data_IF_521662341309
#
_entry.id   IF_521662341309
#
_cell.length_a   1.000
_cell.length_b   1.000
_cell.length_c   1.000
_cell.angle_alpha   90.00
_cell.angle_beta   90.00
_cell.angle_gamma   90.00
#
_symmetry.space_group_name_H-M   'P 1'
#
loop_
_entity.id
_entity.type
_entity.pdbx_description
1 polymer ?
#
# COMPACT_ATOMS: atom_id res chain seq x y z
N UNK A 1 28.87 -13.47 29.69
CA UNK A 1 28.95 -13.33 27.93
C UNK A 1 28.99 -11.66 27.55
N UNK A 2 30.13 -10.96 27.52
CA UNK A 2 30.30 -9.46 27.59
C UNK A 2 29.46 -9.52 25.55
N UNK A 3 28.34 -8.61 25.56
CA UNK A 3 27.76 -8.64 24.18
C UNK A 3 28.55 -7.65 23.97
N UNK A 4 29.51 -7.52 22.48
CA UNK A 4 29.74 -6.64 21.65
C UNK A 4 28.68 -5.45 21.81
N UNK A 5 29.03 -3.96 21.90
CA UNK A 5 28.34 -3.11 21.95
C UNK A 5 27.95 -3.15 20.11
N UNK A 6 26.14 -2.89 19.73
CA UNK A 6 26.30 -3.16 18.62
C UNK A 6 26.57 -1.62 18.12
N UNK A 7 27.38 -1.58 17.38
CA UNK A 7 27.66 -0.08 16.74
C UNK A 7 26.47 0.69 16.37
N UNK A 8 25.55 1.30 16.68
CA UNK A 8 24.33 2.35 15.49
C UNK A 8 25.62 2.67 14.64
N UNK A 9 24.79 2.16 13.13
CA UNK A 9 24.86 2.26 12.07
C UNK A 9 24.54 4.02 11.45
N UNK A 10 26.05 4.75 11.22
CA UNK A 10 25.27 6.22 11.02
C UNK A 10 24.28 6.27 9.59
N UNK A 11 23.01 7.20 9.60
CA UNK A 11 22.44 6.85 8.69
C UNK A 11 23.10 7.38 7.50
N UNK A 12 22.54 7.56 6.17
CA UNK A 12 23.27 8.25 5.47
C UNK A 12 22.94 9.59 5.06
N UNK A 13 23.47 10.41 4.57
CA UNK A 13 22.68 12.24 4.34
C UNK A 13 21.83 12.24 4.07
N UNK A 14 21.60 13.14 4.14
CA UNK A 14 19.19 13.14 3.69
C UNK A 14 19.87 13.84 2.11
N UNK A 15 20.64 14.76 2.03
CA UNK A 15 21.10 14.82 0.69
C UNK A 15 21.38 14.12 -0.09
N UNK A 16 22.31 13.06 -0.08
CA UNK A 16 22.69 12.34 -0.64
C UNK A 16 21.35 10.98 -0.78
N UNK A 17 20.96 11.02 0.40
CA UNK A 17 19.27 9.60 -0.06
C UNK A 17 18.27 10.45 -1.15
N UNK A 18 18.45 11.57 -0.66
CA UNK A 18 17.12 12.73 -1.54
C UNK A 18 17.53 12.10 -3.34
N UNK A 19 18.69 12.63 -3.47
CA UNK A 19 19.81 12.69 -4.90
C UNK A 19 19.69 11.50 -5.57
N UNK A 20 19.90 10.20 -4.57
CA UNK A 20 19.29 8.54 -5.52
C UNK A 20 17.93 8.16 -5.37
N UNK A 21 17.28 8.61 -3.80
CA UNK A 21 15.79 8.77 -4.28
C UNK A 21 15.28 8.88 -6.30
N UNK A 22 15.78 10.83 -6.09
CA UNK A 22 15.58 11.48 -7.28
C UNK A 22 15.89 10.47 -8.92
N UNK A 23 17.10 9.81 -8.87
CA UNK A 23 17.56 9.24 -9.41
C UNK A 23 17.05 8.55 -10.17
N UNK A 24 17.15 7.15 -8.95
CA UNK A 24 15.83 5.98 -9.21
C UNK A 24 14.59 6.69 -9.70
N UNK A 25 13.82 7.65 -9.22
CA UNK A 25 12.46 8.00 -9.78
C UNK A 25 12.46 8.05 -11.44
N UNK A 26 13.51 9.22 -11.55
CA UNK A 26 13.91 9.73 -12.84
C UNK A 26 14.02 8.53 -13.94
N UNK A 27 14.70 7.85 -13.79
CA UNK A 27 14.94 6.31 -14.63
C UNK A 27 13.22 5.69 -14.78
N UNK A 28 12.78 5.69 -13.30
CA UNK A 28 11.35 4.88 -13.99
C UNK A 28 10.75 5.52 -14.67
N UNK A 29 10.25 6.86 -14.26
CA UNK A 29 9.73 7.94 -15.24
C UNK A 29 9.65 7.81 -16.72
N UNK A 30 11.16 7.77 -16.84
CA UNK A 30 11.79 7.33 -18.62
C UNK A 30 11.65 5.89 -19.35
N UNK A 31 12.11 4.90 -18.05
CA UNK A 31 11.73 3.56 -19.14
C UNK A 31 9.99 3.60 -19.14
N UNK A 32 9.33 4.10 -18.13
CA UNK A 32 7.69 3.83 -18.22
C UNK A 32 7.14 4.66 -18.40
N UNK A 33 7.19 6.08 -19.63
CA UNK A 33 7.23 7.21 -20.13
C UNK A 33 5.48 7.01 -20.40
N UNK A 34 5.51 6.02 -20.84
CA UNK A 34 3.65 5.84 -21.11
C UNK A 34 3.27 4.79 -20.34
N UNK A 35 2.54 5.68 -19.52
CA UNK A 35 1.48 5.24 -18.11
C UNK A 35 0.37 4.38 -18.39
N UNK A 36 0.05 4.35 -19.71
CA UNK A 36 -1.38 3.74 -20.27
C UNK A 36 -0.88 2.22 -20.35
N UNK A 37 0.57 2.25 -20.33
CA UNK A 37 0.94 0.41 -20.63
C UNK A 37 0.66 0.10 -19.53
N UNK A 38 -0.14 -1.50 -19.50
CA UNK A 38 -0.32 -2.77 -18.95
C UNK A 38 1.13 -2.92 -17.95
N UNK A 39 0.86 -3.22 -16.94
CA UNK A 39 2.31 -4.20 -16.04
C UNK A 39 2.31 -5.54 -16.46
N UNK A 40 3.47 -6.16 -16.34
CA UNK A 40 3.82 -7.63 -16.59
C UNK A 40 4.46 -8.02 -14.96
N UNK A 41 3.44 -8.74 -14.41
CA UNK A 41 4.11 -9.79 -13.25
C UNK A 41 3.70 -10.95 -13.50
N UNK A 42 4.31 -12.26 -13.91
CA UNK A 42 3.87 -13.38 -14.65
C UNK A 42 2.39 -13.52 -15.22
N UNK A 43 1.83 -12.46 -15.60
CA UNK A 43 0.87 -12.27 -16.26
C UNK A 43 0.59 -10.64 -16.61
N UNK A 44 -0.50 -10.40 -18.05
CA UNK A 44 -0.62 -8.94 -18.00
C UNK A 44 -1.62 -8.70 -17.14
N UNK A 45 -1.44 -7.51 -16.71
CA UNK A 45 -2.26 -6.92 -15.67
C UNK A 45 -2.49 -5.37 -16.22
N UNK A 46 -3.96 -4.78 -15.44
CA UNK A 46 -3.73 -3.24 -15.65
C UNK A 46 -3.21 -2.32 -14.95
N UNK A 47 -2.54 -1.28 -14.85
CA UNK A 47 -1.77 -1.07 -13.97
C UNK A 47 -2.58 -0.33 -12.82
N UNK A 48 -3.70 -0.05 -12.80
CA UNK A 48 -4.43 0.46 -11.86
C UNK A 48 -4.61 -0.95 -10.57
N UNK A 49 -3.51 -1.89 -10.37
CA UNK A 49 -3.12 -2.06 -9.21
C UNK A 49 -2.21 -2.16 -8.52
N UNK A 50 -1.89 -2.86 -7.32
CA UNK A 50 -0.46 -3.43 -6.53
C UNK A 50 0.81 -2.92 -7.36
N UNK A 51 1.05 -3.71 -8.64
CA UNK A 51 1.80 -4.00 -9.64
C UNK A 51 2.54 -2.43 -10.04
N UNK A 52 1.66 -1.49 -10.18
CA UNK A 52 2.18 -0.30 -10.22
C UNK A 52 2.01 0.97 -9.28
N UNK A 53 0.65 0.77 -8.04
CA UNK A 53 0.21 1.31 -7.13
C UNK A 53 1.36 1.53 -6.61
N UNK A 54 2.26 0.60 -6.47
CA UNK A 54 3.05 0.64 -5.25
C UNK A 54 3.86 1.67 -5.08
N UNK A 55 4.59 1.99 -6.88
CA UNK A 55 5.14 3.00 -7.63
C UNK A 55 4.62 4.02 -7.50
N UNK A 56 3.57 4.57 -7.44
CA UNK A 56 2.70 6.23 -7.60
C UNK A 56 3.20 6.32 -5.81
N UNK A 57 2.72 5.31 -4.91
CA UNK A 57 2.59 5.71 -3.35
C UNK A 57 3.94 6.43 -3.06
N UNK A 58 4.92 5.25 -3.41
CA UNK A 58 6.64 6.44 -3.43
C UNK A 58 6.42 7.46 -3.98
N UNK A 59 6.47 7.97 -5.18
CA UNK A 59 6.08 9.06 -6.19
C UNK A 59 5.72 10.13 -5.61
N UNK A 60 4.39 10.17 -4.71
CA UNK A 60 3.97 10.66 -4.06
C UNK A 60 4.62 11.24 -2.84
N UNK A 61 4.88 10.63 -2.15
CA UNK A 61 6.03 10.38 -1.25
C UNK A 61 6.86 11.21 -1.00
N UNK A 62 7.63 10.97 -2.40
CA UNK A 62 8.82 12.11 -2.81
C UNK A 62 8.49 13.27 -3.31
N UNK A 63 7.23 13.26 -3.46
CA UNK A 63 6.70 14.62 -4.28
C UNK A 63 5.97 15.84 -2.73
N UNK A 64 5.92 15.36 -1.99
CA UNK A 64 5.77 15.36 -0.84
C UNK A 64 7.00 16.60 0.38
N UNK A 65 8.26 15.60 -0.08
CA UNK A 65 9.26 16.23 0.22
C UNK A 65 10.45 17.04 -0.91
N UNK A 66 10.32 16.56 -2.03
CA UNK A 66 10.90 16.80 -3.37
C UNK A 66 9.98 17.64 -3.78
N UNK A 67 8.94 18.45 -4.46
CA UNK A 67 7.67 18.66 -5.02
C UNK A 67 8.50 18.83 -6.74
N UNK A 68 8.10 18.19 -7.82
CA UNK A 68 7.85 18.64 -9.02
C UNK A 68 6.85 18.39 -9.88
N UNK A 69 6.64 19.07 -10.52
CA UNK A 69 5.27 19.71 -11.64
C UNK A 69 5.19 18.56 -12.60
N UNK A 70 6.39 17.94 -12.61
CA UNK A 70 6.26 16.40 -13.64
C UNK A 70 5.89 15.17 -13.00
N UNK A 71 6.34 15.14 -11.42
CA UNK A 71 5.68 13.92 -10.78
C UNK A 71 4.00 13.99 -10.44
N UNK A 72 4.22 15.52 -10.21
CA UNK A 72 2.14 15.60 -10.13
C UNK A 72 1.42 15.03 -11.30
N UNK A 73 2.12 15.71 -12.42
CA UNK A 73 1.41 15.72 -13.71
C UNK A 73 1.36 13.89 -13.88
N UNK A 74 2.65 13.05 -13.91
CA UNK A 74 2.82 11.81 -14.13
C UNK A 74 1.76 11.44 -13.23
N UNK A 75 1.66 11.40 -12.49
CA UNK A 75 0.61 10.30 -11.12
C UNK A 75 -0.59 10.70 -11.46
N UNK A 76 -0.70 11.99 -11.77
CA UNK A 76 -2.16 12.78 -12.58
C UNK A 76 -3.14 12.08 -13.61
N UNK A 77 -1.94 11.83 -14.71
CA UNK A 77 -2.67 11.61 -15.83
C UNK A 77 -2.58 10.14 -15.84
N UNK A 78 -1.78 9.50 -14.99
CA UNK A 78 -2.07 7.43 -14.72
C UNK A 78 -3.40 7.35 -14.21
N UNK A 79 -3.47 8.25 -13.06
CA UNK A 79 -5.23 8.47 -12.31
C UNK A 79 -6.14 8.46 -13.18
N UNK A 80 -5.92 9.63 -14.17
CA UNK A 80 -7.07 10.17 -14.77
C UNK A 80 -7.26 9.26 -16.05
N UNK A 81 -5.99 8.35 -16.64
CA UNK A 81 -6.26 7.19 -17.34
C UNK A 81 -7.50 6.30 -17.02
N UNK A 82 -6.96 5.92 -16.24
CA UNK A 82 -7.48 4.62 -15.40
C UNK A 82 -9.25 5.63 -14.86
N UNK A 83 -9.37 6.78 -14.89
CA UNK A 83 -10.99 7.21 -14.85
C UNK A 83 -11.06 7.29 -12.98
N UNK A 84 -10.06 7.16 -12.32
CA UNK A 84 -10.03 6.91 -10.49
C UNK A 84 -10.53 5.83 -10.19
N UNK A 85 -10.30 4.99 -11.24
CA UNK A 85 -11.52 3.40 -11.09
C UNK A 85 -9.97 2.22 -10.35
N UNK A 86 -10.55 1.32 -9.76
CA UNK A 86 -9.66 0.14 -9.74
C UNK A 86 -9.98 -0.72 -10.58
N UNK A 87 -9.08 -1.99 -10.67
CA UNK A 87 -9.24 -3.08 -11.43
C UNK A 87 -10.20 -3.58 -11.61
N UNK A 88 -10.97 -4.01 -10.24
CA UNK A 88 -12.26 -4.80 -9.97
C UNK A 88 -13.85 -4.15 -9.63
N UNK A 89 -13.07 -2.62 -9.65
CA UNK A 89 -14.09 -1.69 -9.67
C UNK A 89 -14.41 -1.37 -8.03
N UNK A 90 -15.44 -0.76 -7.95
CA UNK A 90 -16.19 0.26 -6.48
C UNK A 90 -16.90 -0.67 -5.48
N UNK A 91 -17.09 -1.93 -6.06
CA UNK A 91 -17.37 -2.90 -4.73
C UNK A 91 -16.04 -4.11 -4.76
N UNK A 92 -15.24 -3.68 -4.67
CA UNK A 92 -13.50 -4.87 -4.59
C UNK A 92 -13.25 -4.35 -3.12
N UNK A 93 -13.39 -5.79 -2.41
CA UNK A 93 -12.50 -5.81 -1.27
C UNK A 93 -10.97 -6.14 -1.01
N UNK A 94 -10.60 -6.32 -2.11
CA UNK A 94 -8.96 -6.59 -2.33
C UNK A 94 -7.94 -5.59 -2.33
N UNK A 95 -7.11 -5.90 -1.37
CA UNK A 95 -6.03 -4.96 -1.18
C UNK A 95 -5.62 -4.44 -2.46
N UNK A 96 -4.93 -5.48 -3.52
CA UNK A 96 -4.30 -5.42 -4.50
C UNK A 96 -4.98 -4.17 -5.05
N UNK A 97 -6.06 -4.14 -5.32
CA UNK A 97 -6.84 -3.08 -5.71
C UNK A 97 -6.96 -1.82 -5.53
N UNK A 98 -7.35 -1.61 -3.89
CA UNK A 98 -7.44 -0.65 -3.32
C UNK A 98 -5.82 0.28 -3.35
N UNK A 99 -4.71 -0.24 -3.66
CA UNK A 99 -3.81 0.21 -3.22
C UNK A 99 -3.41 1.40 -4.33
N UNK A 100 -3.60 1.20 -5.41
CA UNK A 100 -3.79 2.66 -6.30
C UNK A 100 -4.89 3.99 -5.60
N UNK A 101 -5.82 3.50 -5.05
CA UNK A 101 -6.49 4.36 -3.79
C UNK A 101 -5.57 5.37 -3.00
N UNK A 102 -4.37 4.84 -1.96
CA UNK A 102 -3.54 5.93 -1.31
C UNK A 102 -3.10 7.15 -2.46
N UNK A 103 -2.57 6.76 -3.95
CA UNK A 103 -2.22 7.97 -4.87
C UNK A 103 -3.63 8.60 -5.51
N UNK A 104 -4.57 8.38 -5.38
CA UNK A 104 -5.66 8.91 -5.91
C UNK A 104 -6.43 10.01 -4.71
N UNK A 105 -6.35 9.82 -3.24
CA UNK A 105 -6.39 10.65 -2.23
C UNK A 105 -5.61 11.41 -2.07
N UNK A 106 -4.02 11.12 -1.86
CA UNK A 106 -3.01 12.36 -1.91
C UNK A 106 -3.20 13.32 -2.96
N UNK A 107 -3.34 12.66 -4.45
CA UNK A 107 -3.80 13.87 -5.45
C UNK A 107 -4.93 14.51 -5.08
N UNK A 108 -5.76 14.25 -4.64
CA UNK A 108 -6.72 14.96 -4.19
C UNK A 108 -7.19 15.59 -3.00
N UNK A 109 -5.79 15.48 -1.64
CA UNK A 109 -5.49 16.18 -0.91
C UNK A 109 -4.24 17.36 -1.57
N UNK A 110 -3.93 16.98 -2.53
CA UNK A 110 -3.06 18.46 -2.76
C UNK A 110 -4.00 19.68 -3.92
N UNK A 111 -4.92 18.77 -4.82
CA UNK A 111 -5.89 19.83 -5.34
C UNK A 111 -7.35 19.12 -5.25
N UNK A 112 -7.82 19.76 -4.14
CA UNK A 112 -9.88 18.80 -4.10
C UNK A 112 -10.59 19.89 -4.98
N UNK A 113 -9.78 19.64 -6.26
CA UNK A 113 -10.88 20.17 -7.50
C UNK A 113 -11.97 19.23 -7.89
N UNK A 114 -11.87 18.11 -8.20
CA UNK A 114 -12.83 17.06 -8.80
C UNK A 114 -13.29 16.21 -7.16
N UNK A 115 -14.44 15.91 -7.02
CA UNK A 115 -14.94 14.70 -5.91
C UNK A 115 -14.79 13.33 -6.92
N UNK A 116 -14.53 13.22 -7.97
CA UNK A 116 -14.68 11.82 -9.03
C UNK A 116 -13.41 11.11 -8.57
N UNK A 117 -12.08 12.49 -8.19
CA UNK A 117 -10.86 11.40 -7.80
C UNK A 117 -10.94 10.70 -7.02
N UNK A 118 -11.85 10.60 -5.91
CA UNK A 118 -11.99 9.53 -4.65
C UNK A 118 -13.33 9.19 -4.43
N UNK A 119 -13.89 8.91 -5.22
CA UNK A 119 -15.57 8.44 -5.77
C UNK A 119 -15.04 7.04 -5.21
N UNK A 120 -14.70 6.62 -6.58
CA UNK A 120 -14.45 4.75 -6.59
C UNK A 120 -13.82 4.09 -5.19
N UNK A 121 -12.63 4.78 -5.00
CA UNK A 121 -12.01 4.26 -3.50
C UNK A 121 -12.85 4.74 -2.47
N UNK A 122 -13.84 5.66 -2.18
CA UNK A 122 -14.61 6.07 -0.58
C UNK A 122 -15.75 4.94 -1.57
N UNK A 123 -16.28 4.90 -1.85
CA UNK A 123 -17.64 3.82 -2.61
C UNK A 123 -17.12 2.57 -1.51
N UNK A 124 -16.03 2.26 -2.54
CA UNK A 124 -15.44 0.40 -2.11
C UNK A 124 -15.10 0.75 -0.74
N UNK A 125 -14.45 1.62 -0.09
CA UNK A 125 -14.06 1.55 1.47
C UNK A 125 -15.26 2.10 2.36
N UNK A 126 -16.12 2.65 2.07
CA UNK A 126 -17.60 2.98 2.66
C UNK A 126 -18.26 1.66 2.72
N UNK A 127 -17.99 0.95 1.51
CA UNK A 127 -18.68 -0.54 1.29
C UNK A 127 -18.33 -1.83 3.14
N UNK A 128 -16.66 -1.28 2.70
CA UNK A 128 -16.32 -2.27 4.14
C UNK A 128 -16.18 -1.85 4.82
N UNK A 129 -16.61 -0.37 5.19
CA UNK A 129 -16.29 -0.08 6.66
C UNK A 129 -18.11 -0.39 7.45
N UNK A 130 -19.00 -0.44 6.73
CA UNK A 130 -20.17 -0.78 6.68
C UNK A 130 -20.80 -2.33 6.91
N UNK A 131 -19.68 -3.35 6.76
CA UNK A 131 -19.51 -4.50 6.79
C UNK A 131 -19.00 -5.02 8.02
N UNK A 132 -19.73 -6.42 8.98
CA UNK A 132 -19.11 -7.16 10.10
C UNK A 132 -17.64 -7.80 9.57
N UNK A 133 -17.48 -7.76 7.81
CA UNK A 133 -16.29 -8.67 7.43
C UNK A 133 -14.80 -8.03 7.66
N UNK A 134 -14.15 -8.79 8.83
CA UNK A 134 -12.63 -7.81 8.41
C UNK A 134 -11.53 -9.19 8.21
N UNK A 135 -11.85 -9.95 7.80
CA UNK A 135 -10.61 -11.20 6.85
C UNK A 135 -10.33 -10.81 5.36
N UNK A 136 -10.14 -9.66 5.39
CA UNK A 136 -10.03 -9.28 3.66
C UNK A 136 -8.56 -9.10 3.86
N UNK A 137 -7.48 -8.95 4.62
CA UNK A 137 -5.83 -8.90 4.60
C UNK A 137 -5.55 -10.42 5.20
N UNK A 138 -5.74 -11.39 4.46
CA UNK A 138 -4.90 -12.38 4.35
C UNK A 138 -3.57 -12.86 4.29
N UNK A 139 -2.72 -11.58 3.11
CA UNK A 139 -1.28 -11.67 3.57
C UNK A 139 -1.27 -10.45 4.12
N UNK A 140 0.51 -10.42 4.24
CA UNK A 140 1.15 -9.35 4.80
C UNK A 140 1.25 -8.22 4.39
N UNK A 141 1.11 -8.18 2.87
CA UNK A 141 1.59 -6.81 2.31
C UNK A 141 -0.15 -5.90 2.02
N UNK A 142 -1.51 -6.95 2.30
CA UNK A 142 -2.71 -5.94 2.09
C UNK A 142 -2.37 -4.98 3.00
N UNK A 143 -1.85 -5.16 4.03
CA UNK A 143 -1.84 -4.07 5.42
C UNK A 143 -1.15 -2.87 4.67
N UNK A 144 0.02 -2.82 4.22
CA UNK A 144 0.20 -1.75 3.64
C UNK A 144 -0.24 -0.93 2.41
N UNK A 145 -0.79 -2.30 1.32
CA UNK A 145 -1.41 -1.82 0.32
C UNK A 145 -3.19 -0.59 1.02
N UNK A 146 -4.02 -1.47 2.08
CA UNK A 146 -4.83 -0.96 2.08
C UNK A 146 -5.21 -0.35 3.73
N UNK A 147 -4.33 -0.19 4.38
CA UNK A 147 -4.62 0.20 5.49
C UNK A 147 -4.54 1.64 5.69
N UNK A 148 -3.28 2.32 5.28
CA UNK A 148 -3.28 3.67 4.91
C UNK A 148 -4.68 4.34 4.50
N UNK A 149 -5.18 4.15 3.83
CA UNK A 149 -6.83 4.62 3.38
C UNK A 149 -7.78 5.16 4.00
N UNK A 150 -7.73 3.83 4.97
CA UNK A 150 -8.76 3.91 5.81
C UNK A 150 -8.30 5.39 7.01
N UNK A 151 -7.26 5.45 7.29
CA UNK A 151 -6.86 6.43 7.90
C UNK A 151 -6.49 7.54 7.19
N UNK A 152 -6.55 7.86 6.51
CA UNK A 152 -6.69 8.98 5.01
C UNK A 152 -7.95 9.33 5.12
N UNK A 153 -9.27 8.45 5.27
CA UNK A 153 -10.46 8.95 5.18
C UNK A 153 -11.15 9.22 6.46
N UNK A 154 -10.22 8.68 7.42
CA UNK A 154 -10.62 8.98 9.34
C UNK A 154 -10.35 10.64 9.06
N UNK A 155 -9.10 10.62 8.59
CA UNK A 155 -8.53 12.01 8.72
C UNK A 155 -9.43 13.39 7.73
N UNK A 156 -10.07 13.04 6.23
CA UNK A 156 -10.33 13.74 5.79
C UNK A 156 -11.83 13.62 6.20
N UNK A 157 -12.73 12.57 6.88
CA UNK A 157 -14.11 13.04 6.87
C UNK A 157 -14.06 13.20 9.18
N UNK A 158 -13.26 13.51 9.42
CA UNK A 158 -13.40 13.20 10.85
C UNK A 158 -14.03 11.77 11.45
N UNK A 159 -14.65 11.13 10.49
CA UNK A 159 -15.18 10.07 11.21
C UNK A 159 -14.42 9.24 11.71
N UNK A 160 -14.98 8.54 12.72
CA UNK A 160 -14.15 6.88 13.67
C UNK A 160 -14.13 6.19 13.31
N UNK A 161 -15.28 5.59 12.78
CA UNK A 161 -15.48 4.75 11.82
C UNK A 161 -14.64 3.78 11.30
N UNK A 162 -13.73 4.42 10.80
CA UNK A 162 -12.74 4.19 9.34
C UNK A 162 -11.30 4.00 10.24
N UNK A 163 -11.43 4.23 11.07
CA UNK A 163 -10.29 4.13 12.00
C UNK A 163 -10.37 2.57 13.20
N UNK A 164 -12.00 2.76 13.24
CA UNK A 164 -12.37 1.67 14.24
C UNK A 164 -11.81 0.17 13.22
N UNK A 165 -12.63 0.77 12.20
CA UNK A 165 -12.41 -1.08 10.90
C UNK A 165 -10.99 -1.09 10.74
N UNK A 166 -10.11 -0.47 10.07
CA UNK A 166 -8.73 -0.75 10.46
C UNK A 166 -8.16 -1.36 11.50
N UNK A 167 -8.36 -1.03 12.42
CA UNK A 167 -8.44 -1.39 13.82
C UNK A 167 -8.61 -2.86 13.92
N UNK A 168 -9.87 -2.85 13.42
CA UNK A 168 -10.51 -4.66 13.63
C UNK A 168 -9.83 -5.41 12.74
N UNK A 169 -9.30 -4.98 10.79
CA UNK A 169 -8.87 -5.69 10.02
C UNK A 169 -7.67 -6.16 10.51
N UNK A 170 -6.90 -5.07 10.97
CA UNK A 170 -5.57 -5.27 11.49
C UNK A 170 -5.43 -6.30 12.34
N UNK A 171 -6.06 -6.18 13.26
CA UNK A 171 -6.09 -6.85 14.57
C UNK A 171 -6.24 -8.32 14.20
N UNK A 172 -7.28 -8.55 13.50
CA UNK A 172 -8.18 -9.51 13.30
C UNK A 172 -6.62 -10.40 11.93
N UNK A 173 -6.18 -10.01 11.45
CA UNK A 173 -5.35 -10.46 10.67
C UNK A 173 -3.76 -10.40 11.80
N UNK A 174 -3.31 -10.11 12.26
CA UNK A 174 -2.06 -9.88 13.75
C UNK A 174 -2.44 -11.28 14.08
N UNK A 175 -3.71 -11.45 14.48
CA UNK A 175 -3.65 -12.26 16.06
C UNK A 175 -5.16 -13.54 15.72
N UNK A 176 -5.67 -13.83 14.22
CA UNK A 176 -6.51 -14.43 14.41
C UNK A 176 -6.84 -15.15 12.98
N UNK A 177 -6.15 -14.18 11.60
CA UNK A 177 -5.59 -14.86 10.43
C UNK A 177 -4.56 -16.19 10.65
N UNK A 178 -5.50 -17.25 9.61
CA UNK A 178 -5.00 -18.77 10.07
C UNK A 178 -5.41 -19.39 10.87
N UNK A 179 -4.45 -20.23 11.77
CA UNK A 179 -4.78 -20.71 13.12
C UNK A 179 -4.53 -19.80 14.28
N UNK A 180 -3.23 -19.23 14.09
CA UNK A 180 -2.98 -18.47 15.21
C UNK A 180 -2.60 -17.22 14.82
N UNK A 181 -2.82 -16.64 13.83
CA UNK A 181 -2.70 -14.88 13.39
C UNK A 181 -1.03 -15.30 12.87
N UNK A 182 -1.21 -13.76 11.80
CA UNK A 182 -0.08 -13.97 10.86
C UNK A 182 0.88 -13.24 11.67
N UNK A 183 1.35 -12.73 12.88
CA UNK A 183 2.51 -12.55 13.41
C UNK A 183 2.78 -13.66 14.60
N UNK A 184 4.04 -13.65 14.41
CA UNK A 184 4.94 -14.57 15.16
C UNK A 184 5.28 -13.68 16.69
N UNK A 185 4.36 -13.31 17.46
CA UNK A 185 5.23 -13.01 18.83
C UNK A 185 6.78 -13.59 19.39
N UNK A 186 6.70 -14.63 19.41
CA UNK A 186 7.94 -15.26 19.67
C UNK A 186 9.30 -14.91 19.35
N UNK A 187 9.24 -14.72 17.65
CA UNK A 187 11.00 -14.33 16.80
C UNK A 187 10.23 -12.88 16.39
N UNK A 188 9.41 -11.95 16.66
CA UNK A 188 8.90 -10.83 15.99
C UNK A 188 9.25 -10.93 14.88
N UNK A 189 8.54 -12.00 14.15
CA UNK A 189 7.95 -11.82 12.53
C UNK A 189 6.56 -12.21 12.10
N UNK A 190 6.30 -11.89 10.85
CA UNK A 190 5.26 -11.89 10.12
C UNK A 190 5.01 -12.68 9.02
N UNK A 191 4.59 -14.24 9.18
CA UNK A 191 4.18 -15.11 8.10
C UNK A 191 3.72 -14.15 6.92
N UNK A 192 3.86 -14.43 5.36
CA UNK A 192 3.48 -13.94 4.46
C UNK A 192 2.30 -13.53 4.17
N UNK A 193 1.29 -14.72 4.58
CA UNK A 193 0.45 -15.25 4.24
C UNK A 193 -0.54 -16.69 5.03
N UNK A 194 -1.03 -17.04 5.33
CA UNK A 194 -2.07 -17.70 5.62
C UNK A 194 -1.44 -19.08 5.53
N UNK A 195 -0.67 -19.26 4.22
CA UNK A 195 -0.39 -20.29 3.66
C UNK A 195 1.05 -21.03 4.10
N UNK A 196 1.72 -20.13 4.76
CA UNK A 196 2.76 -20.05 5.53
C UNK A 196 2.47 -19.80 7.02
N UNK A 197 1.63 -20.32 7.51
CA UNK A 197 1.05 -20.31 8.97
C UNK A 197 1.36 -21.78 9.65
N UNK A 198 2.07 -21.89 10.71
CA UNK A 198 2.25 -23.30 11.42
C UNK A 198 0.82 -24.07 10.93
N UNK A 199 1.32 -25.53 10.41
CA UNK A 199 2.71 -26.00 10.47
C UNK A 199 3.39 -25.83 9.39
N UNK A 200 3.44 -24.74 8.89
CA UNK A 200 4.20 -24.85 7.72
C UNK A 200 5.58 -24.60 8.04
N UNK A 201 7.07 -25.52 7.37
CA UNK A 201 7.97 -25.50 7.60
C UNK A 201 8.63 -25.52 6.26
N UNK A 202 10.35 -25.25 6.57
CA UNK A 202 11.05 -25.33 5.32
C UNK A 202 11.51 -26.27 5.09
N UNK A 203 12.45 -27.25 4.30
CA UNK A 203 12.88 -27.99 4.30
C UNK A 203 14.12 -28.92 5.16
N UNK A 204 14.59 -27.38 5.90
CA UNK A 204 15.26 -27.48 6.88
C UNK A 204 14.82 -27.81 8.40
N UNK A 205 13.11 -27.67 8.00
CA UNK A 205 12.81 -28.03 9.61
C UNK A 205 12.43 -26.45 10.57
N UNK A 206 12.68 -25.22 9.55
CA UNK A 206 12.38 -24.21 10.64
C UNK A 206 10.95 -23.20 9.91
N UNK A 207 10.47 -22.22 10.52
CA UNK A 207 9.71 -21.28 10.07
C UNK A 207 9.79 -21.12 8.95
N UNK A 208 8.53 -21.08 7.94
CA UNK A 208 8.83 -19.97 6.99
C UNK A 208 7.57 -18.95 7.23
N UNK A 209 8.49 -17.75 7.01
CA UNK A 209 8.33 -16.36 6.67
C UNK A 209 7.65 -15.95 5.52
#
# INVERSE_FOLDING_TARGET
MTGKPVMAQELPAQKETLETIVKVNDYFMKKYADYTLPSFYGRVRPSNIWTRGVYYEGLMALYGIYPREDYYKYAYDWADFHKWGMRNGNTTRNADDHCCGQTYIDLYNICPSDPNMIRNIKASIDMVVNTPQVNDWWWIDAIQMAMPIYAKFGKMTGEQKYYDKMWDMYSYTRNVHGEAGMYNPKDCLWWRDQDFDPPYKEPNGEDCY
#
